data_IF_124722171821
#
_entry.id   IF_124722171821
#
_cell.length_a   1.000
_cell.length_b   1.000
_cell.length_c   1.000
_cell.angle_alpha   90.00
_cell.angle_beta   90.00
_cell.angle_gamma   90.00
#
_symmetry.space_group_name_H-M   'P 1'
#
loop_
_entity.id
_entity.type
_entity.pdbx_description
1 polymer ?
#
# COMPACT_ATOMS: atom_id res chain seq x y z
N UNK A 1 7.17 -54.02 28.12
CA UNK A 1 5.78 -52.82 27.27
C UNK A 1 6.45 -51.45 27.33
N UNK A 2 6.24 -51.16 28.59
CA UNK A 2 7.08 -49.49 29.27
C UNK A 2 7.89 -49.27 28.11
N UNK A 3 8.87 -49.64 27.83
CA UNK A 3 9.97 -48.79 26.83
C UNK A 3 9.89 -48.80 26.11
N UNK A 4 8.79 -49.90 25.55
CA UNK A 4 8.76 -49.75 23.53
C UNK A 4 7.75 -48.98 23.57
N UNK A 5 6.68 -48.24 24.31
CA UNK A 5 5.84 -47.27 24.31
C UNK A 5 6.71 -46.07 24.28
N UNK A 6 7.33 -45.99 25.32
CA UNK A 6 7.94 -44.71 25.64
C UNK A 6 8.94 -44.09 23.98
N UNK A 7 9.59 -45.34 23.67
CA UNK A 7 10.68 -45.59 21.98
C UNK A 7 9.89 -44.71 21.09
N UNK A 8 8.39 -45.39 20.97
CA UNK A 8 7.56 -44.56 20.00
C UNK A 8 7.12 -43.82 20.17
N UNK A 9 6.84 -43.52 21.50
CA UNK A 9 5.65 -41.70 21.71
C UNK A 9 7.60 -40.82 21.79
N UNK A 10 8.48 -41.19 21.75
CA UNK A 10 9.84 -40.29 21.83
C UNK A 10 10.16 -39.87 19.97
N UNK A 11 9.54 -41.19 19.56
CA UNK A 11 10.41 -40.88 17.98
C UNK A 11 9.18 -40.28 16.68
N UNK A 12 8.34 -40.64 17.08
CA UNK A 12 6.80 -39.76 17.08
C UNK A 12 7.10 -38.10 17.39
N UNK A 13 7.57 -37.69 18.40
CA UNK A 13 7.64 -36.27 18.52
C UNK A 13 8.73 -35.77 18.19
N UNK A 14 9.99 -36.61 17.62
CA UNK A 14 10.97 -36.18 17.07
C UNK A 14 10.88 -35.63 15.56
N UNK A 15 10.11 -36.90 15.14
CA UNK A 15 9.21 -37.07 13.84
C UNK A 15 8.62 -35.18 13.52
N UNK A 16 7.62 -35.18 14.71
CA UNK A 16 6.70 -33.95 14.08
C UNK A 16 7.39 -32.78 14.72
N UNK A 17 8.18 -32.82 15.49
CA UNK A 17 9.18 -31.42 15.52
C UNK A 17 10.52 -31.28 14.56
N UNK A 18 10.68 -32.37 13.80
CA UNK A 18 11.38 -32.31 12.47
C UNK A 18 10.45 -31.71 11.17
N UNK A 19 9.49 -32.23 11.04
CA UNK A 19 8.36 -31.98 10.03
C UNK A 19 7.90 -30.62 10.19
N UNK A 20 7.41 -30.22 11.12
CA UNK A 20 6.94 -28.55 11.53
C UNK A 20 8.58 -27.78 11.16
N UNK A 21 9.47 -28.49 12.06
CA UNK A 21 10.58 -27.25 11.88
C UNK A 21 11.13 -27.35 10.00
N UNK A 22 10.97 -28.25 8.91
CA UNK A 22 11.22 -27.98 7.54
C UNK A 22 10.00 -27.36 7.00
N UNK A 23 8.86 -27.55 7.47
CA UNK A 23 7.01 -26.88 6.74
C UNK A 23 7.82 -25.18 7.24
N UNK A 24 8.03 -25.12 8.79
CA UNK A 24 7.81 -23.58 8.78
C UNK A 24 9.43 -23.06 8.22
N UNK A 25 10.34 -23.89 7.96
CA UNK A 25 11.45 -23.49 6.73
C UNK A 25 11.01 -22.67 5.40
N UNK A 26 10.06 -23.89 5.32
CA UNK A 26 9.92 -23.57 4.20
C UNK A 26 8.45 -22.56 3.85
N UNK A 27 7.87 -22.18 4.60
CA UNK A 27 6.92 -20.54 4.89
C UNK A 27 7.94 -19.60 4.57
N UNK A 28 8.77 -19.82 5.58
CA UNK A 28 9.85 -18.13 5.49
C UNK A 28 10.58 -18.69 4.65
N UNK A 29 11.08 -19.21 3.59
CA UNK A 29 11.65 -19.56 2.23
C UNK A 29 10.41 -18.38 1.07
N UNK A 30 9.45 -19.13 1.42
CA UNK A 30 8.05 -18.85 0.36
C UNK A 30 7.63 -17.30 0.68
N UNK A 31 7.69 -17.10 2.30
CA UNK A 31 7.44 -15.46 2.08
C UNK A 31 8.38 -14.70 1.80
N UNK A 32 9.97 -14.80 1.88
CA UNK A 32 11.25 -13.75 1.62
C UNK A 32 10.98 -14.14 -0.22
N UNK A 33 10.56 -15.31 -0.98
CA UNK A 33 10.48 -14.85 -2.23
C UNK A 33 9.37 -14.28 -2.83
N UNK A 34 8.42 -14.34 -2.03
CA UNK A 34 7.23 -13.53 -2.57
C UNK A 34 7.69 -12.00 -2.28
N UNK A 35 8.42 -11.72 -1.40
CA UNK A 35 8.70 -10.32 -0.88
C UNK A 35 9.67 -9.76 -1.99
N UNK A 36 10.54 -10.37 -2.48
CA UNK A 36 11.34 -10.44 -3.73
C UNK A 36 10.72 -10.23 -5.16
N UNK A 37 9.69 -11.38 -5.04
CA UNK A 37 9.01 -11.00 -6.55
C UNK A 37 7.98 -9.88 -6.36
N UNK A 38 7.47 -9.46 -5.01
CA UNK A 38 6.49 -8.43 -5.42
C UNK A 38 7.79 -7.05 -5.77
N UNK A 39 8.47 -7.07 -4.93
CA UNK A 39 9.52 -5.76 -5.22
C UNK A 39 9.49 -5.77 -6.73
N UNK A 40 9.86 -6.80 -7.70
CA UNK A 40 9.89 -6.56 -8.62
C UNK A 40 8.69 -6.52 -9.42
N UNK A 41 7.71 -6.80 -9.16
CA UNK A 41 5.87 -6.58 -9.82
C UNK A 41 6.05 -4.83 -9.34
N UNK A 42 6.19 -3.84 -8.35
CA UNK A 42 6.44 -3.21 -8.12
C UNK A 42 6.89 -1.98 -9.21
N UNK A 43 7.91 -2.74 -9.48
CA UNK A 43 9.30 -2.02 -10.41
C UNK A 43 8.66 -2.23 -11.68
N UNK A 44 8.24 -2.92 -12.08
CA UNK A 44 7.65 -3.24 -13.44
C UNK A 44 6.71 -2.73 -13.47
N UNK A 45 6.18 -2.19 -12.97
CA UNK A 45 4.50 -1.46 -13.35
C UNK A 45 5.03 0.53 -12.86
N UNK A 46 6.40 0.78 -12.83
CA UNK A 46 6.94 2.06 -12.52
C UNK A 46 6.86 2.67 -11.64
N UNK A 47 6.96 1.86 -10.14
CA UNK A 47 6.94 2.18 -9.18
C UNK A 47 8.31 2.47 -8.78
N UNK A 48 9.74 3.15 -8.30
CA UNK A 48 10.79 3.70 -7.69
C UNK A 48 10.27 2.98 -5.98
N UNK A 49 10.88 2.24 -5.48
CA UNK A 49 11.22 2.06 -4.45
C UNK A 49 12.34 2.90 -3.36
N UNK A 50 11.61 3.33 -2.28
CA UNK A 50 12.27 4.44 -1.85
C UNK A 50 12.72 3.88 -0.64
N UNK A 51 12.06 2.74 0.06
CA UNK A 51 12.45 2.14 1.26
C UNK A 51 11.98 0.39 1.42
N UNK A 52 12.40 -0.44 2.09
CA UNK A 52 12.30 -1.69 2.23
C UNK A 52 12.22 -1.40 3.68
N UNK A 53 10.95 -2.53 4.37
CA UNK A 53 10.40 -2.61 5.47
C UNK A 53 10.91 -1.45 6.58
N UNK A 54 10.49 -0.04 6.07
CA UNK A 54 11.23 0.82 6.67
C UNK A 54 10.77 0.56 8.16
N UNK A 55 10.79 1.28 9.25
CA UNK A 55 10.68 1.94 10.63
C UNK A 55 9.99 2.80 10.87
N UNK A 56 8.06 3.26 11.11
CA UNK A 56 7.83 4.20 11.53
C UNK A 56 6.93 4.57 12.92
N UNK A 57 7.39 5.31 13.28
CA UNK A 57 6.84 5.33 14.75
C UNK A 57 5.85 6.89 15.12
N UNK A 58 4.65 6.55 15.39
CA UNK A 58 3.94 7.26 15.83
C UNK A 58 3.49 7.39 17.10
N UNK A 59 2.87 8.74 17.57
CA UNK A 59 2.04 8.76 18.94
C UNK A 59 0.99 8.80 19.13
N UNK A 60 0.44 8.65 19.92
CA UNK A 60 -1.28 8.22 20.70
C UNK A 60 -0.98 8.62 22.09
N UNK A 61 -2.57 9.36 22.38
CA UNK A 61 -2.25 9.61 23.81
C UNK A 61 -3.41 8.59 24.43
N UNK A 62 -3.05 7.87 25.80
CA UNK A 62 -3.76 6.74 26.41
C UNK A 62 -4.28 7.52 27.69
N UNK A 63 -5.04 7.88 28.10
CA UNK A 63 -5.41 8.31 29.55
C UNK A 63 -4.73 9.75 29.64
N UNK A 64 -4.62 10.54 28.64
CA UNK A 64 -2.85 11.70 28.61
C UNK A 64 -1.47 11.15 29.24
N UNK A 65 -1.50 10.06 28.90
CA UNK A 65 -0.38 9.30 28.74
C UNK A 65 0.74 9.32 27.38
N UNK A 66 1.28 10.39 27.08
CA UNK A 66 1.64 9.34 25.30
C UNK A 66 2.44 7.95 25.58
N UNK A 67 2.10 7.48 24.90
CA UNK A 67 2.54 6.02 24.06
C UNK A 67 2.76 6.00 22.61
N UNK A 68 3.72 5.29 22.27
CA UNK A 68 4.66 4.81 20.75
C UNK A 68 3.72 4.09 20.25
N UNK A 69 3.67 3.48 19.07
CA UNK A 69 3.55 2.80 18.49
C UNK A 69 4.24 2.88 17.15
N UNK A 70 4.57 1.23 16.68
CA UNK A 70 5.63 0.90 15.75
C UNK A 70 5.13 0.53 14.46
N UNK A 71 5.35 0.97 13.39
CA UNK A 71 4.56 0.75 12.12
C UNK A 71 5.69 0.00 11.58
N UNK A 72 5.32 -1.23 10.18
CA UNK A 72 6.65 -1.44 9.49
C UNK A 72 5.87 -2.27 8.40
N UNK A 73 5.29 -1.21 7.15
CA UNK A 73 4.90 -0.99 5.99
C UNK A 73 6.18 -2.64 5.50
N UNK A 74 5.75 -2.71 4.13
CA UNK A 74 6.37 -3.52 3.44
C UNK A 74 7.66 -2.83 2.78
N UNK A 75 7.06 -1.96 1.74
CA UNK A 75 7.15 -0.91 0.71
C UNK A 75 6.74 0.21 0.91
N UNK A 76 8.00 1.48 0.56
CA UNK A 76 7.68 2.69 0.26
C UNK A 76 7.73 3.23 -0.94
N UNK A 77 7.29 3.58 -1.28
CA UNK A 77 7.32 3.48 -3.32
C UNK A 77 6.78 5.25 -3.48
N UNK A 78 7.59 5.42 -5.13
CA UNK A 78 6.51 7.30 -5.57
C UNK A 78 6.73 6.20 -6.89
N UNK A 79 5.41 6.68 -7.58
CA UNK A 79 5.29 7.36 -8.79
C UNK A 79 4.74 8.31 -9.30
N UNK A 80 4.95 9.15 -10.44
CA UNK A 80 4.30 10.72 -10.56
C UNK A 80 4.62 11.61 -9.54
N UNK A 81 5.29 11.43 -8.86
CA UNK A 81 5.55 12.41 -7.55
C UNK A 81 4.67 12.33 -6.37
N UNK A 82 4.20 10.89 -6.27
CA UNK A 82 3.24 10.96 -5.13
C UNK A 82 3.94 9.19 -4.43
N UNK A 83 3.65 9.34 -3.50
CA UNK A 83 4.09 8.83 -2.40
C UNK A 83 3.17 7.64 -2.17
N UNK A 84 3.65 6.37 -1.88
CA UNK A 84 2.80 5.45 -1.34
C UNK A 84 3.30 4.54 -0.46
N UNK A 85 2.42 3.54 0.48
CA UNK A 85 2.61 2.69 0.67
C UNK A 85 1.82 1.44 -0.03
N UNK A 86 2.98 0.28 -0.54
CA UNK A 86 3.09 -0.72 -0.33
C UNK A 86 2.78 -2.23 0.07
N UNK A 87 2.10 -3.02 0.38
CA UNK A 87 1.52 -3.76 1.20
C UNK A 87 1.58 -5.32 0.19
N UNK A 88 2.33 -6.41 0.59
CA UNK A 88 2.96 -7.20 -0.12
C UNK A 88 2.16 -8.63 0.36
N UNK A 89 0.98 -8.96 -0.55
CA UNK A 89 -0.09 -10.42 0.03
C UNK A 89 0.86 -11.15 -0.53
N UNK A 90 1.04 -12.03 0.10
CA UNK A 90 1.50 -13.51 -0.87
C UNK A 90 0.29 -14.68 0.06
N UNK A 91 0.24 -15.33 -0.90
CA UNK A 91 -0.96 -16.86 -0.55
C UNK A 91 -2.51 -16.82 -1.30
N UNK A 92 -3.15 -18.06 -1.38
CA UNK A 92 -4.40 -18.42 -1.92
C UNK A 92 -5.54 -17.41 -1.70
N UNK A 93 -5.37 -15.95 -0.41
CA UNK A 93 -6.28 -15.33 -0.07
C UNK A 93 -5.66 -13.96 0.00
N UNK A 94 -5.72 -12.85 -1.31
CA UNK A 94 -5.61 -11.83 -0.91
C UNK A 94 -6.93 -11.05 -0.46
N UNK A 95 -6.31 -10.64 1.09
CA UNK A 95 -6.86 -9.95 1.94
C UNK A 95 -7.98 -8.90 1.16
N UNK A 96 -9.52 -9.02 1.47
CA UNK A 96 -10.17 -8.26 0.70
C UNK A 96 -10.41 -6.89 1.43
N UNK A 97 -10.10 -5.99 0.38
CA UNK A 97 -9.81 -4.81 0.81
C UNK A 97 -10.97 -3.61 1.18
N UNK A 98 -12.15 -4.94 1.04
CA UNK A 98 -13.58 -4.34 1.78
C UNK A 98 -13.53 -4.54 2.93
N UNK A 99 -12.22 -5.66 3.50
CA UNK A 99 -12.85 -6.28 5.30
C UNK A 99 -12.38 -5.19 6.09
N UNK A 100 -13.33 -5.42 7.03
CA UNK A 100 -12.70 -4.04 8.23
C UNK A 100 -11.70 -4.04 8.72
N UNK A 101 -10.91 -5.32 9.01
CA UNK A 101 -9.86 -5.10 9.62
C UNK A 101 -8.70 -4.54 8.70
N UNK A 102 -8.45 -4.90 7.10
CA UNK A 102 -7.62 -4.64 6.19
C UNK A 102 -8.00 -3.07 5.69
N UNK A 103 -9.13 -2.47 5.80
CA UNK A 103 -9.56 -1.09 6.20
C UNK A 103 -9.05 -0.74 7.56
N UNK A 104 -8.89 -0.75 8.33
CA UNK A 104 -8.25 -0.23 9.39
C UNK A 104 -6.85 -0.11 9.42
N UNK A 105 -5.91 -1.51 8.72
CA UNK A 105 -4.93 -1.32 9.36
C UNK A 105 -3.99 -0.57 7.49
N UNK A 106 -4.94 -0.24 6.70
CA UNK A 106 -4.64 0.52 5.42
C UNK A 106 -4.98 2.10 5.44
N UNK A 107 -5.53 2.10 6.88
CA UNK A 107 -5.87 3.90 7.24
C UNK A 107 -4.51 4.33 8.14
N UNK A 108 -3.99 3.06 8.93
CA UNK A 108 -3.18 3.25 10.11
C UNK A 108 -1.74 3.81 8.82
N UNK A 109 -1.23 3.24 7.62
CA UNK A 109 -0.66 3.47 6.82
C UNK A 109 -0.48 4.73 6.26
N UNK A 110 -2.03 5.37 6.34
CA UNK A 110 -1.86 6.45 5.19
C UNK A 110 -1.41 8.05 6.55
N UNK A 111 -1.85 7.61 8.25
CA UNK A 111 -2.36 8.39 9.21
C UNK A 111 -0.30 8.47 9.80
N UNK A 112 0.24 7.39 9.49
CA UNK A 112 1.47 7.12 10.27
C UNK A 112 2.61 7.29 9.25
N UNK A 113 2.20 6.89 8.08
CA UNK A 113 3.20 7.17 6.97
C UNK A 113 3.57 8.45 6.32
N UNK A 114 1.91 9.23 6.13
CA UNK A 114 2.12 10.50 5.52
C UNK A 114 1.95 10.39 3.93
N UNK A 115 1.42 9.32 3.53
CA UNK A 115 1.83 9.49 1.68
C UNK A 115 0.42 9.08 1.23
N UNK A 116 0.44 9.46 -0.09
CA UNK A 116 -0.60 9.67 -0.93
C UNK A 116 -1.30 8.92 -1.24
N UNK A 117 -1.74 7.54 -0.87
CA UNK A 117 -1.93 6.31 -0.77
C UNK A 117 -1.72 5.07 -0.50
N UNK A 118 -2.17 3.97 -0.65
CA UNK A 118 -1.98 2.40 -0.24
C UNK A 118 -2.03 1.78 -1.76
N UNK A 119 -0.90 1.43 -1.56
CA UNK A 119 -1.42 0.17 -2.67
C UNK A 119 -1.19 -1.52 -2.20
N UNK A 120 -2.45 -2.39 -2.36
CA UNK A 120 -2.52 -3.79 -2.01
C UNK A 120 -1.94 -4.77 -3.16
N UNK A 121 -0.45 -5.45 -3.17
CA UNK A 121 0.14 -5.95 -4.06
C UNK A 121 -0.40 -7.58 -3.93
N UNK A 122 -1.23 -7.95 -4.50
CA UNK A 122 -1.20 -9.26 -4.89
C UNK A 122 -0.47 -9.77 -5.64
N UNK A 123 0.46 -11.00 -5.00
CA UNK A 123 0.98 -11.38 -5.81
C UNK A 123 0.82 -12.83 -6.18
N UNK A 124 -0.57 -13.25 -5.94
CA UNK A 124 -1.05 -14.50 -6.73
C UNK A 124 -1.56 -14.19 -7.97
N UNK A 125 -2.96 -13.27 -7.89
CA UNK A 125 -3.42 -12.30 -9.12
C UNK A 125 -2.05 -11.50 -10.17
N UNK A 126 -1.55 -11.12 -10.03
CA UNK A 126 0.01 -10.60 -10.29
C UNK A 126 -0.58 -8.97 -10.32
N UNK A 127 -1.32 -8.40 -9.52
CA UNK A 127 -2.23 -7.15 -9.59
C UNK A 127 -1.35 -6.18 -8.73
N UNK A 128 -1.24 -4.81 -8.55
CA UNK A 128 -1.33 -4.00 -7.75
C UNK A 128 -2.54 -3.04 -7.47
N UNK A 129 -3.23 -3.26 -7.07
CA UNK A 129 -4.56 -2.32 -6.56
C UNK A 129 -4.05 -1.34 -5.53
N UNK A 130 -5.17 -0.23 -6.09
CA UNK A 130 -4.02 1.47 -6.16
C UNK A 130 -5.49 1.71 -4.94
N UNK A 131 -5.46 2.06 -3.84
CA UNK A 131 -6.28 2.59 -2.50
C UNK A 131 -5.71 3.70 -2.64
N UNK A 132 -7.73 4.54 -2.84
CA UNK A 132 -7.51 6.07 -2.65
C UNK A 132 -8.54 6.01 -1.54
N UNK A 133 -8.30 7.02 -0.48
CA UNK A 133 -9.15 7.79 0.22
C UNK A 133 -9.40 8.89 0.17
N UNK A 134 -10.28 9.01 -0.37
CA UNK A 134 -11.17 10.76 0.28
C UNK A 134 -11.31 11.23 0.97
N UNK A 135 -10.02 11.19 2.12
CA UNK A 135 -9.81 11.86 3.65
C UNK A 135 -9.96 13.68 3.09
N UNK A 136 -11.04 14.23 3.98
CA UNK A 136 -11.27 15.93 3.95
C UNK A 136 -9.64 16.15 4.12
N UNK A 137 -8.96 16.83 3.38
CA UNK A 137 -7.69 17.71 3.69
C UNK A 137 -6.22 16.52 3.06
N UNK A 138 -6.52 15.10 2.60
CA UNK A 138 -5.45 14.50 1.76
C UNK A 138 -5.38 14.91 0.68
N UNK A 139 -4.39 16.07 0.37
CA UNK A 139 -4.39 16.65 -1.33
C UNK A 139 -4.44 15.45 -2.07
N UNK A 140 -5.49 15.27 -2.78
CA UNK A 140 -5.86 15.10 -3.92
C UNK A 140 -5.17 15.96 -5.16
N UNK A 141 -3.81 15.77 -5.33
CA UNK A 141 -3.58 16.51 -6.56
C UNK A 141 -3.71 15.59 -8.20
N UNK A 142 -5.19 15.44 -8.18
CA UNK A 142 -5.89 15.54 -9.34
C UNK A 142 -4.62 16.45 -10.61
N UNK A 143 -4.21 15.84 -11.32
CA UNK A 143 -3.78 16.94 -12.19
C UNK A 143 -4.63 18.02 -12.75
N UNK A 144 -4.33 18.87 -12.80
CA UNK A 144 -5.15 20.00 -13.49
C UNK A 144 -5.51 20.24 -14.47
N UNK A 145 -6.57 20.07 -15.07
CA UNK A 145 -6.58 19.56 -16.37
C UNK A 145 -5.77 20.63 -17.33
N UNK A 146 -4.62 20.60 -18.15
CA UNK A 146 -3.75 21.23 -18.69
C UNK A 146 -3.86 22.11 -19.74
N UNK A 147 -5.40 22.17 -20.11
CA UNK A 147 -6.34 22.75 -21.06
C UNK A 147 -7.17 24.02 -20.70
N UNK A 148 -7.01 24.61 -19.01
CA UNK A 148 -8.25 25.40 -18.71
C UNK A 148 -7.15 26.68 -19.01
N UNK A 149 -5.93 26.95 -18.96
CA UNK A 149 -5.28 28.67 -20.29
C UNK A 149 -5.67 28.57 -21.45
N UNK A 150 -5.76 27.45 -22.22
CA UNK A 150 -6.46 27.67 -23.57
C UNK A 150 -7.67 27.78 -23.63
N UNK A 151 -8.45 27.37 -22.98
CA UNK A 151 -9.96 27.66 -22.92
C UNK A 151 -10.08 29.20 -22.19
N UNK A 152 -9.78 29.63 -21.29
CA UNK A 152 -10.09 31.04 -20.50
C UNK A 152 -9.29 31.92 -21.92
N UNK A 153 -7.84 31.47 -22.62
CA UNK A 153 -7.77 32.62 -23.74
C UNK A 153 -8.77 33.01 -24.72
N UNK A 154 -9.60 31.29 -25.25
CA UNK A 154 -10.39 31.55 -26.17
C UNK A 154 -11.46 32.19 -25.85
N UNK A 155 -12.32 31.75 -24.72
CA UNK A 155 -13.05 32.83 -23.90
C UNK A 155 -12.91 34.39 -23.95
N UNK A 156 -11.94 34.76 -23.29
CA UNK A 156 -11.69 36.19 -23.65
C UNK A 156 -11.52 36.51 -24.70
N UNK A 157 -11.06 36.02 -25.95
CA UNK A 157 -10.75 36.47 -27.12
C UNK A 157 -12.46 36.85 -27.74
N UNK A 158 -13.45 35.55 -27.71
CA UNK A 158 -14.58 35.65 -27.73
C UNK A 158 -15.12 37.17 -26.89
N UNK A 159 -15.37 37.14 -26.03
CA UNK A 159 -15.80 38.23 -25.18
C UNK A 159 -15.11 39.56 -25.67
N UNK A 160 -13.99 39.79 -25.61
CA UNK A 160 -13.86 41.13 -26.46
C UNK A 160 -13.87 41.16 -28.16
N UNK A 161 -14.62 40.00 -28.96
CA UNK A 161 -15.25 40.40 -29.90
C UNK A 161 -16.17 40.50 -30.29
N UNK A 162 -17.37 40.11 -29.30
CA UNK A 162 -18.35 40.65 -28.99
C UNK A 162 -19.00 41.97 -28.91
N UNK A 163 -17.63 42.42 -27.71
CA UNK A 163 -17.95 43.75 -27.03
C UNK A 163 -17.43 44.79 -28.33
N UNK A 164 -17.00 44.65 -29.09
CA UNK A 164 -16.11 45.54 -29.83
C UNK A 164 -17.04 45.65 -31.44
N UNK A 165 -18.05 44.10 -31.19
CA UNK A 165 -19.25 44.20 -32.20
C UNK A 165 -20.28 45.37 -32.06
N UNK A 166 -20.78 45.07 -30.77
CA UNK A 166 -21.60 45.86 -30.16
C UNK A 166 -21.97 47.38 -29.82
N UNK A 167 -19.85 47.85 -29.77
CA UNK A 167 -20.31 49.45 -29.37
C UNK A 167 -20.20 50.02 -30.92
N UNK A 168 -19.89 49.02 -32.10
CA UNK A 168 -19.61 49.60 -33.47
C UNK A 168 -21.12 49.76 -34.47
N UNK A 169 -21.91 49.47 -33.40
CA UNK A 169 -23.40 49.15 -33.62
C UNK A 169 -24.53 50.05 -32.71
N UNK A 170 -23.75 50.77 -32.12
CA UNK A 170 -24.20 51.60 -31.54
C UNK A 170 -23.84 53.00 -32.03
#
# INVERSE_FOLDING_TARGET
MCALVALGQTARLFWLRGSASRRSRRRVARARQGEIEGEALVRAQGYRILAVQPEYRWQLTVDGRPASVVLRPDLVVERDGRRYVADVKTGQSAPDPLSSATRRQLLEYLIACRVDGVLVVDMEARRIHSLGFPLRGARSSAPAPAGSWVALALGALLGAGLTLLAVRYL
#
